data_IF_235318625509
#
_entry.id   IF_235318625509
#
_cell.length_a   1.000
_cell.length_b   1.000
_cell.length_c   1.000
_cell.angle_alpha   90.00
_cell.angle_beta   90.00
_cell.angle_gamma   90.00
#
_symmetry.space_group_name_H-M   'P 1'
#
loop_
_entity.id
_entity.type
_entity.pdbx_description
1 polymer ?
#
# COMPACT_ATOMS: atom_id res chain seq x y z
N UNK A 1 0.64 -4.45 -17.49
CA UNK A 1 1.84 -4.37 -17.37
C UNK A 1 2.12 -2.62 -17.14
N UNK A 2 1.41 -1.65 -16.88
CA UNK A 2 1.86 -0.93 -16.64
C UNK A 2 1.38 -0.27 -15.07
N UNK A 3 0.44 -0.90 -14.72
CA UNK A 3 0.22 -1.05 -13.31
C UNK A 3 0.53 -1.83 -12.18
N UNK A 4 1.71 -2.56 -12.48
CA UNK A 4 2.22 -3.60 -11.35
C UNK A 4 3.82 -2.28 -10.64
N UNK A 5 3.78 -1.68 -11.12
CA UNK A 5 5.14 -0.51 -10.63
C UNK A 5 5.18 -0.44 -9.34
N UNK A 6 3.96 -0.16 -9.03
CA UNK A 6 3.96 0.15 -7.06
C UNK A 6 4.59 -1.01 -6.25
N UNK A 7 4.22 -2.24 -7.00
CA UNK A 7 4.77 -3.41 -6.24
C UNK A 7 6.54 -3.70 -6.23
N UNK A 8 6.76 -3.26 -7.51
CA UNK A 8 8.74 -3.14 -7.66
C UNK A 8 8.97 -1.91 -6.68
N UNK A 9 8.63 -0.99 -6.82
CA UNK A 9 9.04 -0.06 -5.95
C UNK A 9 9.13 0.04 -4.22
N UNK A 10 7.88 -0.41 -3.78
CA UNK A 10 7.86 -1.20 -2.14
C UNK A 10 8.66 -2.02 -2.41
N UNK A 11 8.90 -3.42 -3.09
CA UNK A 11 9.42 -4.18 -3.14
C UNK A 11 10.87 -3.52 -3.14
N UNK A 12 11.66 -2.54 -3.71
CA UNK A 12 12.99 -2.65 -4.04
C UNK A 12 13.57 -1.54 -2.36
N UNK A 13 12.22 -0.90 -2.15
CA UNK A 13 12.59 0.16 -1.30
C UNK A 13 12.91 -0.69 0.20
N UNK A 14 12.11 -1.83 0.71
CA UNK A 14 12.03 -2.39 1.64
C UNK A 14 12.87 -3.43 1.52
N UNK A 15 13.64 -4.12 0.47
CA UNK A 15 14.61 -5.03 0.64
C UNK A 15 15.90 -4.45 0.28
N UNK A 16 15.98 -2.83 0.00
CA UNK A 16 17.12 -2.19 0.37
C UNK A 16 17.17 -1.56 1.84
N UNK A 17 15.78 -1.43 2.31
CA UNK A 17 16.26 -0.75 3.98
C UNK A 17 16.78 -2.30 4.90
N UNK A 18 15.98 -3.27 4.18
CA UNK A 18 16.75 -4.65 5.27
C UNK A 18 18.35 -4.66 4.44
N UNK A 19 18.39 -4.65 3.68
CA UNK A 19 19.88 -5.08 3.03
C UNK A 19 21.08 -3.80 3.78
N UNK A 20 20.61 -3.17 3.46
CA UNK A 20 21.96 -1.80 2.98
C UNK A 20 21.90 -1.18 4.68
N UNK A 21 20.77 -0.96 5.41
CA UNK A 21 20.90 0.32 6.76
C UNK A 21 21.55 -0.60 7.69
N UNK A 22 21.30 -2.22 7.76
CA UNK A 22 22.11 -2.92 8.68
C UNK A 22 23.50 -3.39 8.25
N UNK A 23 23.86 -2.82 7.05
CA UNK A 23 25.63 -3.19 6.82
C UNK A 23 26.02 -1.42 7.72
N UNK A 24 25.61 -0.55 7.34
CA UNK A 24 25.93 0.79 8.03
C UNK A 24 25.70 0.67 9.39
N UNK A 25 25.40 -0.11 10.21
CA UNK A 25 24.93 0.23 11.82
C UNK A 25 26.56 0.17 12.14
N UNK A 26 26.94 1.18 13.09
CA UNK A 26 28.03 1.48 13.75
C UNK A 26 28.49 0.39 14.74
N UNK A 27 29.63 0.49 14.91
CA UNK A 27 30.46 -0.52 15.98
C UNK A 27 29.84 -0.38 17.22
N UNK A 28 29.09 -1.16 18.09
CA UNK A 28 28.77 -0.70 19.67
C UNK A 28 28.44 -2.48 20.42
N UNK A 29 28.03 -2.12 21.48
CA UNK A 29 27.88 -3.53 22.15
C UNK A 29 26.56 -4.48 21.85
N UNK A 30 25.77 -3.48 21.09
CA UNK A 30 24.15 -4.07 20.95
C UNK A 30 24.20 -4.57 19.50
N UNK A 31 25.08 -4.29 18.55
CA UNK A 31 25.14 -3.86 16.94
C UNK A 31 24.21 -5.65 16.65
N UNK A 32 24.56 -6.17 17.33
CA UNK A 32 23.36 -7.19 17.01
C UNK A 32 21.43 -7.43 16.96
N UNK A 33 21.87 -7.01 17.74
CA UNK A 33 20.24 -6.65 18.24
C UNK A 33 19.49 -5.80 17.40
N UNK A 34 20.23 -4.16 17.30
CA UNK A 34 20.10 -3.48 16.37
C UNK A 34 19.83 -3.87 14.90
N UNK A 35 21.19 -4.85 14.27
CA UNK A 35 20.50 -5.30 13.11
C UNK A 35 19.59 -6.23 12.62
N UNK A 36 19.03 -7.31 13.75
CA UNK A 36 17.67 -8.29 13.81
C UNK A 36 16.81 -7.17 13.79
N UNK A 37 16.83 -6.30 14.93
CA UNK A 37 15.71 -5.20 14.55
C UNK A 37 15.39 -4.77 13.56
N UNK A 38 16.04 -4.05 12.97
CA UNK A 38 16.17 -3.09 11.14
C UNK A 38 15.68 -4.13 10.13
N UNK A 39 15.99 -5.53 10.22
CA UNK A 39 15.92 -6.90 9.45
C UNK A 39 14.68 -6.92 9.11
N UNK A 40 14.10 -7.42 10.71
CA UNK A 40 12.70 -7.50 11.09
C UNK A 40 12.10 -6.81 10.61
N UNK A 41 12.02 -5.58 11.31
CA UNK A 41 11.12 -4.66 11.02
C UNK A 41 10.55 -4.40 9.36
N UNK A 42 12.29 -4.74 8.75
CA UNK A 42 11.97 -4.50 7.25
C UNK A 42 10.90 -5.51 6.55
N UNK A 43 11.03 -6.58 7.04
CA UNK A 43 10.45 -7.74 6.57
C UNK A 43 9.04 -7.56 6.99
N UNK A 44 8.62 -7.36 8.38
CA UNK A 44 7.42 -7.41 8.48
C UNK A 44 6.65 -6.15 7.86
N UNK A 45 6.69 -5.11 7.70
CA UNK A 45 6.38 -3.82 6.78
C UNK A 45 6.13 -4.25 5.16
N UNK A 46 6.93 -5.02 5.05
CA UNK A 46 6.93 -5.59 3.22
C UNK A 46 5.73 -6.44 3.55
N UNK A 47 5.80 -7.50 4.34
CA UNK A 47 4.19 -8.07 4.20
C UNK A 47 3.17 -7.61 4.54
N UNK A 48 3.08 -6.89 5.50
CA UNK A 48 1.95 -5.96 5.83
C UNK A 48 1.60 -5.42 4.75
N UNK A 49 2.32 -4.53 4.16
CA UNK A 49 1.69 -4.29 2.95
C UNK A 49 1.92 -4.93 1.85
N UNK A 50 2.42 -5.80 1.33
CA UNK A 50 2.47 -7.06 0.78
C UNK A 50 0.94 -7.68 0.65
N UNK A 51 0.61 -8.15 1.51
CA UNK A 51 -0.73 -8.70 2.17
C UNK A 51 -2.21 -7.72 1.38
N UNK A 52 -1.94 -6.48 2.12
CA UNK A 52 -2.82 -5.71 1.79
C UNK A 52 -2.62 -5.44 0.30
N UNK A 53 -2.08 -5.30 -0.29
CA UNK A 53 -1.81 -4.90 -1.71
C UNK A 53 -2.39 -6.42 -2.36
N UNK A 54 -2.17 -7.59 -2.35
CA UNK A 54 -2.76 -8.86 -2.55
C UNK A 54 -4.47 -8.94 -2.36
N UNK A 55 -4.52 -8.43 -1.12
CA UNK A 55 -6.28 -8.62 -0.88
C UNK A 55 -6.59 -7.32 -1.57
N UNK A 56 -5.97 -6.79 -2.55
CA UNK A 56 -7.45 -5.92 -3.38
C UNK A 56 -7.08 -6.29 -4.71
N UNK A 57 -6.47 -7.30 -4.97
CA UNK A 57 -5.91 -7.85 -6.91
C UNK A 57 -7.58 -8.83 -7.01
N UNK A 58 -8.12 -8.39 -7.80
CA UNK A 58 -9.18 -9.45 -7.91
C UNK A 58 -10.46 -9.06 -7.30
N UNK A 59 -11.18 -7.90 -7.04
CA UNK A 59 -12.14 -7.69 -6.17
C UNK A 59 -13.35 -8.11 -6.39
N UNK A 60 -14.14 -8.70 -5.52
CA UNK A 60 -15.11 -9.99 -5.88
C UNK A 60 -16.03 -8.74 -5.68
N UNK A 61 -16.16 -7.92 -4.22
CA UNK A 61 -17.12 -7.11 -3.71
C UNK A 61 -17.08 -5.70 -3.69
N UNK A 62 -17.63 -5.09 -4.21
CA UNK A 62 -17.37 -3.17 -4.77
C UNK A 62 -17.91 -2.47 -3.20
N UNK A 63 -17.33 -1.43 -3.09
CA UNK A 63 -18.44 -0.67 -1.78
C UNK A 63 -19.99 -0.46 -2.27
N UNK A 64 -20.25 -0.35 -1.31
CA UNK A 64 -22.36 0.03 -1.54
C UNK A 64 -22.65 1.16 -0.61
N UNK A 65 -22.91 2.63 -1.60
CA UNK A 65 -23.14 3.50 -0.98
C UNK A 65 -24.53 4.02 -1.27
N UNK A 66 -25.23 4.80 -0.04
CA UNK A 66 -26.37 5.38 -0.36
C UNK A 66 -26.36 6.62 -1.14
N UNK A 67 -27.27 6.71 -2.19
CA UNK A 67 -27.51 7.29 -3.03
C UNK A 67 -26.57 8.71 -2.89
N UNK A 68 -27.63 9.49 -2.01
CA UNK A 68 -26.72 11.22 -1.44
C UNK A 68 -25.78 11.20 -1.21
N UNK A 69 -24.58 9.89 -0.83
CA UNK A 69 -22.98 10.15 -0.64
C UNK A 69 -22.35 9.86 -2.15
N UNK A 70 -22.90 9.05 -2.97
CA UNK A 70 -22.66 8.85 -4.06
C UNK A 70 -22.65 10.17 -5.24
N UNK A 71 -23.57 11.21 -4.77
CA UNK A 71 -23.98 12.46 -5.67
C UNK A 71 -23.01 13.01 -4.95
N UNK A 72 -22.59 13.33 -3.78
CA UNK A 72 -22.04 14.04 -3.49
C UNK A 72 -20.16 13.82 -4.34
N UNK A 73 -19.86 12.56 -3.67
CA UNK A 73 -18.29 12.05 -4.33
C UNK A 73 -18.20 12.18 -5.80
N UNK A 74 -19.54 12.05 -6.45
CA UNK A 74 -19.40 12.71 -8.04
C UNK A 74 -19.33 13.92 -8.10
N UNK A 75 -20.13 14.77 -7.42
CA UNK A 75 -20.01 16.16 -7.46
C UNK A 75 -18.43 17.34 -7.43
N UNK A 76 -17.50 16.15 -5.79
CA UNK A 76 -16.49 16.59 -5.64
C UNK A 76 -15.38 16.47 -6.87
N UNK A 77 -15.67 14.94 -7.77
CA UNK A 77 -14.91 14.50 -8.24
C UNK A 77 -14.86 14.90 -9.73
N UNK A 78 -15.74 16.04 -9.78
CA UNK A 78 -16.01 16.56 -10.95
C UNK A 78 -16.75 16.03 -12.35
N UNK A 79 -17.16 14.84 -12.03
CA UNK A 79 -18.18 14.29 -12.57
C UNK A 79 -20.07 15.13 -12.90
N UNK A 80 -20.37 15.06 -14.41
CA UNK A 80 -21.39 15.50 -14.96
C UNK A 80 -22.27 14.56 -14.68
N UNK A 81 -23.22 14.35 -13.56
CA UNK A 81 -23.95 13.61 -13.49
C UNK A 81 -25.18 14.36 -14.28
N UNK A 82 -25.74 13.55 -15.03
CA UNK A 82 -27.10 13.67 -15.69
C UNK A 82 -27.96 12.52 -15.28
N UNK A 83 -29.21 13.68 -14.28
CA UNK A 83 -30.17 12.97 -13.77
C UNK A 83 -30.80 11.35 -14.29
N UNK A 84 -30.23 11.28 -15.30
CA UNK A 84 -31.00 9.59 -16.34
C UNK A 84 -30.00 8.43 -15.31
N UNK A 85 -28.82 8.82 -15.40
CA UNK A 85 -27.86 8.11 -14.36
C UNK A 85 -28.48 7.61 -13.27
N UNK A 86 -28.64 7.92 -12.49
CA UNK A 86 -29.15 7.61 -10.94
C UNK A 86 -30.37 6.30 -11.23
N UNK A 87 -30.71 5.94 -12.04
CA UNK A 87 -32.06 5.01 -11.84
C UNK A 87 -31.28 3.78 -12.23
N UNK A 88 -30.43 3.00 -12.44
CA UNK A 88 -29.44 1.65 -12.08
C UNK A 88 -28.57 1.70 -10.93
#
# INVERSE_FOLDING_TARGET
MFFDWPFYVFTGVFAFLGIIVPIFTPKGPNRGIIRCCLILSSICCWLFWLCCYLAQIGPLIGPKLHRSTMLIMAREWGNNLNATTQIF
#
